data_IF_098426820380
#
_entry.id   IF_098426820380
#
_cell.length_a   1.000
_cell.length_b   1.000
_cell.length_c   1.000
_cell.angle_alpha   90.00
_cell.angle_beta   90.00
_cell.angle_gamma   90.00
#
_symmetry.space_group_name_H-M   'P 1'
#
loop_
_entity.id
_entity.type
_entity.pdbx_description
1 polymer ?
#
# COMPACT_ATOMS: atom_id res chain seq x y z
N UNK A 1 -14.03 -2.99 0.68
CA UNK A 1 -13.31 -3.62 -0.93
C UNK A 1 -15.30 -3.90 -1.18
N UNK A 2 -15.46 -4.98 -1.16
CA UNK A 2 -16.48 -5.71 -1.68
C UNK A 2 -17.67 -5.29 -1.36
N UNK A 3 -17.74 -4.82 0.02
CA UNK A 3 -19.11 -4.23 0.88
C UNK A 3 -19.26 -2.88 0.01
N UNK A 4 -18.05 -2.34 -0.47
CA UNK A 4 -18.68 -0.91 -1.22
C UNK A 4 -19.34 -1.36 -2.52
N UNK A 5 -18.82 -2.67 -3.00
CA UNK A 5 -20.00 -2.75 -4.79
C UNK A 5 -21.02 -3.31 -4.01
N UNK A 6 -21.47 -3.55 -3.04
CA UNK A 6 -22.54 -4.69 -2.16
C UNK A 6 -23.77 -3.54 -2.41
N UNK A 7 -22.86 -2.63 -1.66
CA UNK A 7 -24.13 -1.82 -0.71
C UNK A 7 -24.36 -0.55 -2.18
N UNK A 8 -23.30 0.00 -2.99
CA UNK A 8 -23.61 0.36 -3.82
C UNK A 8 -24.74 -0.18 -4.76
N UNK A 9 -24.48 -1.20 -5.61
CA UNK A 9 -25.01 -1.88 -5.86
C UNK A 9 -26.69 -2.09 -5.65
N UNK A 10 -26.86 -2.51 -4.78
CA UNK A 10 -28.46 -2.61 -3.41
C UNK A 10 -28.85 -0.73 -3.78
N UNK A 11 -28.00 0.03 -3.58
CA UNK A 11 -28.33 1.22 -3.36
C UNK A 11 -29.02 1.63 -4.84
N UNK A 12 -28.65 1.38 -5.90
CA UNK A 12 -29.44 1.42 -6.99
C UNK A 12 -29.90 0.31 -7.98
N UNK A 13 -30.67 -0.06 -7.02
CA UNK A 13 -31.95 -1.49 -7.41
C UNK A 13 -31.24 -2.51 -7.94
N UNK A 14 -29.65 -2.60 -8.36
CA UNK A 14 -29.13 -3.83 -8.61
C UNK A 14 -29.14 -5.11 -7.69
N UNK A 15 -29.89 -6.55 -8.17
CA UNK A 15 -29.56 -7.62 -7.56
C UNK A 15 -28.64 -8.37 -7.18
N UNK A 16 -27.88 -7.83 -6.29
CA UNK A 16 -26.74 -9.22 -5.50
C UNK A 16 -27.53 -10.51 -5.21
N UNK A 17 -26.46 -11.32 -5.82
CA UNK A 17 -27.04 -13.16 -5.49
C UNK A 17 -26.36 -13.78 -4.88
N UNK A 18 -25.12 -13.10 -4.31
CA UNK A 18 -24.11 -13.71 -3.36
C UNK A 18 -22.83 -12.35 -3.29
N UNK A 19 -22.83 -12.76 -2.01
CA UNK A 19 -21.53 -12.15 -1.07
C UNK A 19 -20.84 -12.65 -0.38
N UNK A 20 -19.16 -13.52 -0.54
CA UNK A 20 -18.65 -14.24 -0.92
C UNK A 20 -17.24 -13.34 -0.14
N UNK A 21 -17.23 -14.28 1.82
CA UNK A 21 -15.82 -13.72 1.86
C UNK A 21 -15.16 -14.94 1.90
N UNK A 22 -14.21 -14.85 1.15
CA UNK A 22 -13.22 -16.38 0.36
C UNK A 22 -13.50 -16.75 -0.75
N UNK A 23 -12.95 -17.88 -0.92
CA UNK A 23 -12.99 -18.23 -2.29
C UNK A 23 -12.91 -20.29 -2.05
N UNK A 24 -13.67 -20.99 -3.11
CA UNK A 24 -13.68 -21.84 -3.15
C UNK A 24 -14.73 -23.06 -2.27
N UNK A 25 -14.50 -24.09 -1.59
CA UNK A 25 -15.99 -24.85 -1.14
C UNK A 25 -16.16 -24.03 0.27
N UNK A 26 -17.76 -23.92 0.11
CA UNK A 26 -18.05 -23.07 1.49
C UNK A 26 -18.19 -23.77 2.73
N UNK A 27 -17.92 -23.21 3.66
CA UNK A 27 -17.99 -23.58 5.27
C UNK A 27 -19.07 -23.17 5.72
N UNK A 28 -19.48 -22.26 5.59
CA UNK A 28 -20.62 -21.25 6.35
C UNK A 28 -21.47 -20.42 5.23
N UNK A 29 -23.33 -20.40 5.14
CA UNK A 29 -23.74 -20.25 4.05
C UNK A 29 -25.12 -19.45 5.01
N UNK A 30 -25.27 -18.52 4.24
CA UNK A 30 -26.81 -18.06 4.73
C UNK A 30 -27.17 -17.28 3.72
N UNK A 31 -29.16 -17.50 3.97
CA UNK A 31 -29.71 -17.00 3.11
C UNK A 31 -30.91 -16.52 3.41
N UNK A 32 -31.07 -14.77 4.10
CA UNK A 32 -32.58 -14.34 4.66
C UNK A 32 -33.50 -14.70 4.19
N UNK A 33 -34.78 -14.73 4.75
CA UNK A 33 -35.89 -15.16 4.05
C UNK A 33 -36.61 -14.08 2.73
N UNK A 34 -35.95 -12.59 3.30
CA UNK A 34 -36.19 -11.59 2.91
C UNK A 34 -35.37 -11.04 1.71
N UNK A 35 -34.52 -11.71 1.28
CA UNK A 35 -33.21 -11.35 0.57
C UNK A 35 -32.52 -12.20 -0.60
N UNK A 36 -32.37 -11.51 -1.96
CA UNK A 36 -32.16 -12.43 -3.04
C UNK A 36 -30.69 -12.92 -2.82
N UNK A 37 -29.87 -12.36 -2.21
CA UNK A 37 -28.32 -12.34 -1.44
C UNK A 37 -27.89 -13.40 -0.86
N UNK A 38 -27.43 -14.54 -0.90
CA UNK A 38 -26.34 -15.48 -0.32
C UNK A 38 -25.29 -15.06 0.14
N UNK A 39 -25.72 -15.13 1.55
CA UNK A 39 -23.80 -14.70 2.38
C UNK A 39 -22.84 -15.64 3.17
N UNK A 40 -22.15 -16.08 2.27
CA UNK A 40 -20.92 -17.37 2.26
C UNK A 40 -19.86 -16.99 3.26
N UNK A 41 -19.05 -18.00 3.76
CA UNK A 41 -17.66 -17.79 3.84
C UNK A 41 -17.20 -19.36 3.30
N UNK A 42 -15.93 -18.85 2.48
CA UNK A 42 -15.33 -20.10 1.80
C UNK A 42 -14.03 -20.46 2.94
N UNK A 43 -13.27 -21.43 2.02
CA UNK A 43 -12.28 -22.50 2.96
C UNK A 43 -11.35 -21.49 2.33
N UNK A 44 -10.59 -20.90 1.59
CA UNK A 44 -9.24 -19.89 1.32
C UNK A 44 -10.19 -18.53 1.08
N UNK A 45 -9.63 -18.08 2.46
CA UNK A 45 -9.65 -16.48 3.16
C UNK A 45 -9.50 -15.64 2.39
N UNK A 46 -9.08 -15.89 0.91
CA UNK A 46 -8.49 -14.67 -0.16
C UNK A 46 -9.26 -15.14 -0.94
N UNK A 47 -9.75 -13.72 -1.99
CA UNK A 47 -10.23 -13.16 -3.24
C UNK A 47 -11.88 -13.49 -2.58
N UNK A 48 -12.54 -12.69 -1.65
CA UNK A 48 -13.79 -12.45 -1.43
C UNK A 48 -14.05 -11.90 -3.21
N UNK A 49 -15.89 -11.93 -2.88
CA UNK A 49 -16.39 -11.38 -4.13
C UNK A 49 -17.83 -10.83 -4.18
N UNK A 50 -18.49 -10.17 -4.86
CA UNK A 50 -19.79 -10.00 -4.84
C UNK A 50 -20.12 -10.18 -6.46
N UNK A 51 -21.31 -11.18 -6.51
CA UNK A 51 -21.90 -11.12 -7.29
C UNK A 51 -23.04 -10.55 -7.92
N UNK A 52 -22.79 -9.60 -8.60
CA UNK A 52 -24.13 -8.45 -9.31
C UNK A 52 -24.73 -9.81 -10.61
N UNK A 53 -26.22 -9.32 -10.39
CA UNK A 53 -26.87 -9.90 -11.53
C UNK A 53 -26.26 -9.21 -12.88
N UNK A 54 -26.52 -10.21 -13.91
CA UNK A 54 -26.15 -9.77 -15.62
C UNK A 54 -24.68 -8.42 -15.35
N UNK A 55 -23.66 -8.73 -14.31
CA UNK A 55 -22.54 -8.42 -14.27
C UNK A 55 -21.41 -9.99 -15.52
N UNK A 56 -21.75 -10.79 -15.34
CA UNK A 56 -21.38 -11.52 -16.79
C UNK A 56 -21.93 -12.09 -17.21
N UNK A 57 -21.55 -11.84 -18.83
CA UNK A 57 -22.09 -11.63 -19.65
C UNK A 57 -22.00 -13.02 -20.28
N UNK A 58 -21.67 -14.64 -19.66
CA UNK A 58 -21.97 -15.39 -20.30
C UNK A 58 -23.02 -16.28 -19.60
N UNK A 59 -23.78 -15.10 -18.00
CA UNK A 59 -25.00 -15.89 -17.85
C UNK A 59 -25.82 -15.53 -18.45
N UNK A 60 -27.12 -15.96 -18.66
CA UNK A 60 -28.52 -15.88 -19.09
C UNK A 60 -28.92 -14.39 -18.28
N UNK A 61 -28.89 -13.67 -18.90
CA UNK A 61 -29.85 -12.14 -18.66
C UNK A 61 -31.10 -11.76 -19.01
N UNK A 62 -32.02 -11.50 -18.32
CA UNK A 62 -33.20 -11.19 -18.95
C UNK A 62 -32.89 -9.63 -19.82
N UNK A 63 -32.99 -9.45 -20.49
CA UNK A 63 -33.34 -8.01 -21.51
C UNK A 63 -33.93 -6.90 -20.19
N UNK A 64 -35.52 -7.56 -19.61
CA UNK A 64 -36.22 -6.69 -18.73
C UNK A 64 -35.87 -6.62 -17.59
N UNK A 65 -35.10 -7.38 -17.41
CA UNK A 65 -34.24 -7.36 -15.82
C UNK A 65 -34.03 -5.90 -15.34
N UNK A 66 -34.95 -5.40 -14.33
CA UNK A 66 -34.48 -4.07 -13.90
C UNK A 66 -33.42 -3.88 -12.48
N UNK A 67 -33.17 -5.21 -12.04
CA UNK A 67 -32.08 -5.91 -10.97
C UNK A 67 -30.49 -5.79 -11.74
N UNK A 68 -30.53 -6.47 -13.17
CA UNK A 68 -29.39 -7.06 -13.43
C UNK A 68 -28.44 -5.15 -13.85
N UNK A 69 -27.31 -5.42 -13.78
CA UNK A 69 -26.56 -4.36 -13.61
C UNK A 69 -26.54 -4.53 -15.44
N UNK A 70 -26.29 -4.76 -16.05
CA UNK A 70 -26.05 -4.73 -17.77
C UNK A 70 -27.39 -3.86 -18.20
N UNK A 71 -28.48 -3.75 -17.41
CA UNK A 71 -29.48 -2.76 -17.76
C UNK A 71 -29.66 -1.56 -16.93
N UNK A 72 -28.51 -1.78 -15.65
CA UNK A 72 -28.78 -0.21 -15.39
C UNK A 72 -28.06 0.90 -15.70
N UNK A 73 -28.43 2.18 -15.53
CA UNK A 73 -27.84 3.49 -15.81
C UNK A 73 -26.32 3.32 -15.84
N UNK A 74 -25.70 4.46 -17.29
CA UNK A 74 -24.01 4.38 -16.97
C UNK A 74 -23.29 4.95 -15.56
N UNK A 75 -24.79 5.62 -15.16
CA UNK A 75 -24.06 6.43 -13.50
C UNK A 75 -23.71 5.45 -12.25
N UNK A 76 -24.91 4.37 -12.30
CA UNK A 76 -24.96 3.35 -11.45
C UNK A 76 -23.91 2.52 -11.49
N UNK A 77 -23.82 2.24 -12.81
CA UNK A 77 -22.28 1.06 -12.89
C UNK A 77 -21.49 1.64 -12.70
N UNK A 78 -21.10 3.15 -13.06
CA UNK A 78 -19.59 3.62 -12.44
C UNK A 78 -19.63 3.84 -11.17
N UNK A 79 -20.81 3.97 -10.58
CA UNK A 79 -20.40 4.32 -8.75
C UNK A 79 -20.42 3.23 -8.19
N UNK A 80 -21.02 2.08 -8.57
CA UNK A 80 -20.93 0.52 -8.00
C UNK A 80 -19.43 -0.12 -7.98
N UNK A 81 -18.81 0.26 -9.43
CA UNK A 81 -17.50 -0.36 -9.36
C UNK A 81 -16.68 0.46 -8.75
N UNK A 82 -16.96 1.90 -8.61
CA UNK A 82 -15.64 3.45 -8.16
C UNK A 82 -15.61 2.99 -6.49
N UNK A 83 -16.92 2.65 -6.00
CA UNK A 83 -17.20 1.92 -4.29
C UNK A 83 -16.53 1.22 -3.61
N UNK A 84 -16.13 0.15 -4.36
CA UNK A 84 -14.93 -0.74 -3.48
C UNK A 84 -13.40 -0.03 -3.40
N UNK A 85 -13.17 0.52 -3.91
CA UNK A 85 -12.06 1.21 -4.31
C UNK A 85 -12.12 2.53 -2.80
N UNK A 86 -13.38 3.16 -3.07
CA UNK A 86 -13.71 4.30 -2.34
C UNK A 86 -13.58 3.90 -0.68
N UNK A 87 -14.36 2.56 -0.83
CA UNK A 87 -14.62 2.02 0.83
C UNK A 87 -13.23 1.69 1.19
N UNK A 88 -11.91 0.97 -0.01
CA UNK A 88 -10.83 0.82 0.74
C UNK A 88 -10.03 2.40 1.70
N UNK A 89 -10.11 3.28 0.78
CA UNK A 89 -10.12 4.60 1.27
C UNK A 89 -10.62 5.09 2.50
N UNK A 90 -12.16 5.06 2.80
CA UNK A 90 -13.09 4.97 4.07
C UNK A 90 -12.30 4.30 5.05
N UNK A 91 -12.06 3.16 5.16
CA UNK A 91 -11.61 2.51 5.71
C UNK A 91 -10.39 2.48 6.16
N UNK A 92 -9.43 2.66 5.53
CA UNK A 92 -7.93 3.22 5.76
C UNK A 92 -7.99 4.44 6.65
N UNK A 93 -8.48 5.84 6.07
CA UNK A 93 -8.59 6.98 7.15
C UNK A 93 -9.36 6.15 8.75
N UNK A 94 -10.59 5.29 8.62
CA UNK A 94 -10.76 4.91 9.91
C UNK A 94 -9.94 3.91 10.71
N UNK A 95 -9.25 2.88 10.01
CA UNK A 95 -8.14 2.34 10.84
C UNK A 95 -6.76 3.62 11.46
N UNK A 96 -6.18 4.14 9.86
CA UNK A 96 -5.77 5.32 10.46
C UNK A 96 -5.90 6.37 12.00
N UNK A 97 -6.76 6.62 11.98
CA UNK A 97 -7.48 7.61 12.74
C UNK A 97 -7.77 6.73 14.16
N UNK A 98 -7.83 5.55 14.38
CA UNK A 98 -7.79 4.86 15.59
C UNK A 98 -6.15 4.60 15.72
N UNK A 99 -5.49 4.02 15.05
CA UNK A 99 -3.95 4.24 14.92
C UNK A 99 -3.31 5.13 15.23
N UNK A 100 -3.49 6.56 15.03
CA UNK A 100 -3.04 7.32 15.94
C UNK A 100 -3.20 7.77 17.12
N UNK A 101 -4.67 7.55 17.47
CA UNK A 101 -4.73 7.60 18.69
C UNK A 101 -4.64 6.78 19.80
N UNK A 102 -4.72 5.17 19.38
CA UNK A 102 -3.62 4.54 20.35
C UNK A 102 -2.19 4.67 20.57
N UNK A 103 -1.44 4.53 19.48
CA UNK A 103 -0.04 4.66 19.08
C UNK A 103 0.87 5.61 19.01
N UNK A 104 0.24 6.97 18.71
CA UNK A 104 0.92 8.28 17.96
C UNK A 104 0.95 8.44 16.61
N UNK A 105 1.69 9.43 16.99
CA UNK A 105 2.67 9.40 15.48
C UNK A 105 4.55 9.29 15.47
N UNK A 106 5.40 8.62 15.09
CA UNK A 106 6.57 8.81 14.62
C UNK A 106 6.77 10.14 14.27
N UNK A 107 7.77 11.05 15.37
CA UNK A 107 8.37 12.07 14.62
C UNK A 107 9.85 11.97 14.78
N UNK A 108 10.68 12.19 14.32
CA UNK A 108 12.40 12.39 13.55
C UNK A 108 12.43 13.28 14.86
N UNK A 109 13.71 13.23 15.46
CA UNK A 109 14.48 13.56 16.51
C UNK A 109 15.59 14.56 15.82
N UNK A 110 15.48 15.40 15.01
CA UNK A 110 16.49 16.22 14.10
C UNK A 110 16.91 17.07 15.26
N UNK A 111 16.90 17.02 16.44
CA UNK A 111 17.83 17.86 17.52
C UNK A 111 18.87 17.56 18.22
N UNK A 112 18.95 16.17 18.35
CA UNK A 112 19.45 15.00 18.88
C UNK A 112 20.85 14.81 18.54
N UNK A 113 21.03 15.25 17.34
CA UNK A 113 22.13 14.29 16.16
C UNK A 113 22.68 13.32 16.52
N UNK A 114 21.75 12.76 17.29
CA UNK A 114 21.79 11.02 17.32
C UNK A 114 21.69 9.93 16.69
N UNK A 115 22.07 8.93 16.47
CA UNK A 115 22.27 8.24 15.25
C UNK A 115 21.70 6.71 15.48
N UNK A 116 20.42 6.29 14.32
CA UNK A 116 20.23 4.94 14.92
C UNK A 116 20.97 4.16 13.73
N UNK A 117 21.49 3.05 13.98
CA UNK A 117 22.54 2.42 13.06
C UNK A 117 22.12 1.07 12.60
N UNK A 118 22.06 1.12 11.23
CA UNK A 118 20.98 -0.19 10.31
C UNK A 118 22.45 -0.83 10.11
N UNK A 119 22.35 -2.11 9.70
CA UNK A 119 23.47 -2.70 8.92
C UNK A 119 23.82 -2.24 7.12
N UNK A 120 25.25 -2.00 7.59
CA UNK A 120 26.03 -0.88 6.48
C UNK A 120 27.32 -0.47 7.28
N UNK A 121 27.79 0.53 6.24
CA UNK A 121 29.02 1.00 6.19
C UNK A 121 29.37 1.03 8.19
N UNK A 122 28.37 2.19 8.79
CA UNK A 122 28.48 2.82 9.69
C UNK A 122 28.40 1.97 10.72
N UNK A 123 27.86 0.65 11.02
CA UNK A 123 28.04 -0.65 11.59
C UNK A 123 29.23 -1.42 11.73
N UNK A 124 29.73 -1.53 10.58
CA UNK A 124 30.76 -2.30 10.16
C UNK A 124 32.09 -1.46 11.18
N UNK A 125 32.22 0.01 10.69
CA UNK A 125 33.42 1.02 11.37
C UNK A 125 32.80 0.74 12.82
N UNK A 126 32.26 0.72 13.73
CA UNK A 126 32.07 0.45 14.99
C UNK A 126 31.34 1.36 15.44
N UNK A 127 30.24 2.04 14.30
CA UNK A 127 29.39 3.25 15.00
C UNK A 127 27.78 2.84 15.47
N UNK A 128 27.72 3.36 17.22
CA UNK A 128 26.73 2.31 17.68
C UNK A 128 25.30 3.24 17.83
N UNK A 129 23.80 2.74 17.94
CA UNK A 129 22.84 3.89 17.88
C UNK A 129 22.86 3.79 19.12
N UNK A 130 22.32 5.44 19.19
CA UNK A 130 22.24 6.14 19.55
C UNK A 130 24.03 6.99 20.20
N UNK A 131 25.02 6.68 19.57
CA UNK A 131 26.00 7.95 19.04
C UNK A 131 25.34 9.22 18.79
N UNK A 132 26.03 10.04 19.43
CA UNK A 132 25.45 11.37 18.85
C UNK A 132 26.74 12.40 17.97
N UNK A 133 26.68 12.58 16.52
CA UNK A 133 27.50 13.26 15.45
C UNK A 133 27.68 14.45 15.99
N UNK A 134 29.22 14.52 16.39
CA UNK A 134 29.85 15.74 15.91
C UNK A 134 30.24 16.16 15.23
N UNK A 135 31.16 15.56 14.57
CA UNK A 135 32.15 16.09 13.31
C UNK A 135 31.98 15.11 11.60
N UNK A 136 32.61 15.68 11.01
CA UNK A 136 32.74 14.21 9.58
C UNK A 136 33.94 15.22 8.78
N UNK A 137 35.11 14.39 8.80
CA UNK A 137 36.14 15.00 8.27
C UNK A 137 37.15 16.06 8.86
N UNK A 138 36.39 16.51 10.56
CA UNK A 138 37.05 17.46 11.74
C UNK A 138 36.16 18.81 11.04
N UNK A 139 34.67 18.87 10.32
CA UNK A 139 34.16 19.53 9.99
C UNK A 139 32.63 19.41 10.85
N UNK A 140 32.19 20.68 11.91
CA UNK A 140 32.03 20.28 12.91
C UNK A 140 30.22 20.10 12.13
N UNK A 141 29.35 19.19 12.12
CA UNK A 141 28.04 19.34 12.23
C UNK A 141 27.02 19.12 13.26
N UNK A 142 25.87 20.34 12.94
CA UNK A 142 24.58 20.54 13.76
C UNK A 142 23.12 19.93 13.14
N UNK A 143 22.95 19.92 12.17
CA UNK A 143 21.90 19.66 11.20
C UNK A 143 22.09 18.22 10.10
N UNK A 144 21.35 17.40 10.31
CA UNK A 144 20.91 15.83 9.80
C UNK A 144 20.94 16.63 8.50
N UNK A 145 21.17 17.65 7.70
CA UNK A 145 21.01 18.07 6.48
C UNK A 145 22.42 18.20 6.20
N UNK A 146 23.53 18.41 6.97
CA UNK A 146 25.11 18.91 7.05
C UNK A 146 25.67 17.56 6.90
N UNK A 147 25.27 16.63 8.12
CA UNK A 147 25.86 15.37 8.13
C UNK A 147 25.44 14.28 6.74
N UNK A 148 24.04 14.50 6.00
CA UNK A 148 23.65 14.02 4.64
C UNK A 148 24.94 14.34 3.72
N UNK A 149 24.63 15.82 3.68
CA UNK A 149 25.55 16.27 2.49
C UNK A 149 27.32 15.89 2.38
N UNK A 150 27.59 16.10 3.71
CA UNK A 150 28.88 15.76 3.90
C UNK A 150 29.43 14.01 3.69
N UNK A 151 28.50 13.32 4.24
CA UNK A 151 28.84 11.71 3.59
C UNK A 151 28.29 11.63 2.32
N UNK A 152 27.56 12.49 1.79
CA UNK A 152 27.06 11.89 0.15
C UNK A 152 28.07 12.43 -0.41
N UNK A 153 29.18 13.52 -0.45
CA UNK A 153 29.68 13.97 -0.88
C UNK A 153 31.22 13.31 -1.47
N UNK A 154 31.02 11.59 -0.37
CA UNK A 154 32.47 11.16 -0.10
C UNK A 154 32.22 9.82 -0.56
N UNK A 155 31.49 9.14 -1.18
CA UNK A 155 30.99 7.64 -2.26
C UNK A 155 32.37 6.98 -1.85
N UNK A 156 32.98 5.78 -1.39
CA UNK A 156 33.35 5.11 -1.83
C UNK A 156 35.07 5.69 -0.89
N UNK A 157 34.99 6.96 -0.18
CA UNK A 157 36.53 7.66 0.53
C UNK A 157 35.92 7.34 1.93
N UNK A 158 37.41 6.83 2.91
CA UNK A 158 37.20 7.11 4.30
C UNK A 158 37.07 8.61 4.63
N UNK A 159 35.87 8.48 5.26
CA UNK A 159 35.86 9.66 6.25
C UNK A 159 36.08 9.46 7.98
N UNK A 160 36.33 10.31 8.31
CA UNK A 160 36.55 9.88 9.85
C UNK A 160 35.61 10.89 10.28
N UNK A 161 34.41 10.27 11.43
CA UNK A 161 33.44 10.22 11.84
C UNK A 161 33.38 10.15 13.51
N UNK A 162 33.36 11.92 13.63
CA UNK A 162 33.63 12.03 15.28
C UNK A 162 32.20 11.84 15.66
N UNK A 163 32.02 10.81 16.83
CA UNK A 163 31.00 10.85 17.46
C UNK A 163 31.17 10.99 19.35
N UNK A 164 29.95 11.15 19.39
CA UNK A 164 30.25 11.60 21.19
C UNK A 164 28.76 9.76 21.85
N UNK A 165 30.19 9.35 22.58
CA UNK A 165 29.08 7.82 23.10
C UNK A 165 29.68 8.24 24.25
N UNK A 166 28.40 7.99 25.34
CA UNK A 166 28.38 8.68 26.66
C UNK A 166 29.14 9.65 27.93
N UNK A 167 29.38 10.37 26.92
CA UNK A 167 30.17 11.99 27.12
C UNK A 167 31.90 11.64 26.93
N UNK A 168 31.87 10.66 25.76
CA UNK A 168 33.28 10.49 25.28
C UNK A 168 33.42 10.54 24.18
N UNK A 169 34.34 11.56 22.76
CA UNK A 169 34.07 11.84 21.68
C UNK A 169 35.00 10.71 21.67
N UNK A 170 34.74 9.94 20.27
CA UNK A 170 35.50 8.59 19.32
C UNK A 170 35.41 8.92 17.81
N UNK A 171 36.40 8.61 17.52
CA UNK A 171 36.77 8.62 15.96
C UNK A 171 36.37 7.22 15.53
N UNK A 172 35.61 7.33 13.99
CA UNK A 172 35.37 6.59 13.86
C UNK A 172 35.42 6.25 12.16
N UNK A 173 36.67 5.67 11.21
CA UNK A 173 36.70 5.07 10.21
C UNK A 173 35.32 4.80 9.54
N UNK A 174 34.89 5.76 8.72
CA UNK A 174 33.77 5.03 7.71
C UNK A 174 33.77 5.57 6.21
N UNK A 175 33.66 4.13 5.34
CA UNK A 175 33.43 4.02 3.54
C UNK A 175 32.22 4.61 3.56
N UNK A 176 31.70 5.05 3.03
CA UNK A 176 30.02 5.23 2.63
C UNK A 176 30.13 4.42 1.63
N UNK A 177 29.19 3.67 1.40
CA UNK A 177 28.73 2.82 0.26
C UNK A 177 28.51 3.76 -0.96
N UNK A 178 28.21 3.13 -2.01
CA UNK A 178 27.27 4.37 -2.88
C UNK A 178 25.87 4.00 -2.73
N UNK A 179 25.02 4.87 -3.00
CA UNK A 179 23.56 4.99 -2.93
C UNK A 179 23.22 4.47 -4.05
N UNK A 180 22.33 3.57 -4.39
CA UNK A 180 21.63 3.35 -5.33
C UNK A 180 22.95 3.05 -6.97
N UNK A 181 22.59 3.80 -8.21
CA UNK A 181 23.66 4.01 -8.88
C UNK A 181 23.79 5.34 -8.96
N UNK A 182 23.23 6.26 -7.95
CA UNK A 182 24.17 7.50 -7.35
C UNK A 182 25.40 7.81 -6.96
N UNK A 183 26.35 8.51 -7.55
CA UNK A 183 27.54 8.59 -6.93
C UNK A 183 27.47 9.39 -5.84
N UNK A 184 26.74 9.15 -4.89
CA UNK A 184 26.37 9.48 -2.95
C UNK A 184 27.10 8.42 -2.44
N UNK A 185 27.61 8.88 -1.37
CA UNK A 185 27.76 8.41 -0.18
C UNK A 185 26.68 8.37 0.62
N UNK A 186 26.72 6.55 1.09
CA UNK A 186 25.27 6.23 2.66
C UNK A 186 26.47 5.59 3.10
N UNK A 187 26.09 5.23 4.63
CA UNK A 187 26.28 5.43 5.58
C UNK A 187 25.29 4.23 6.69
N UNK A 188 24.71 4.21 6.06
CA UNK A 188 23.03 3.46 6.82
C UNK A 188 22.63 3.66 7.91
N UNK A 189 22.63 5.15 8.41
CA UNK A 189 21.96 5.65 9.96
C UNK A 189 21.15 6.43 9.47
N UNK A 190 20.30 6.52 10.53
CA UNK A 190 18.93 7.30 10.34
C UNK A 190 18.77 7.86 11.58
N UNK A 191 18.02 8.73 11.83
CA UNK A 191 17.89 10.01 12.83
C UNK A 191 16.67 8.96 13.67
N UNK A 192 17.04 8.98 15.41
CA UNK A 192 16.13 8.15 16.48
C UNK A 192 14.82 8.70 15.98
N UNK A 193 13.93 8.30 16.26
CA UNK A 193 11.89 8.55 15.82
C UNK A 193 11.32 8.16 17.61
N UNK A 194 10.82 9.29 18.15
CA UNK A 194 10.30 9.19 19.36
C UNK A 194 8.22 9.45 18.61
N UNK A 195 7.49 8.60 19.82
CA UNK A 195 6.54 8.59 19.55
C UNK A 195 5.98 9.88 20.58
N UNK A 196 5.00 10.53 19.46
CA UNK A 196 4.42 11.68 19.97
C UNK A 196 2.75 11.59 19.58
N UNK A 197 2.29 11.74 21.46
CA UNK A 197 0.74 11.83 21.09
C UNK A 197 0.23 12.17 20.14
N UNK A 198 -1.03 12.19 19.36
CA UNK A 198 -1.51 13.18 18.62
C UNK A 198 -3.23 12.73 19.01
N UNK A 199 -3.48 14.51 19.47
CA UNK A 199 -5.09 14.86 19.50
C UNK A 199 -5.90 14.80 18.49
N UNK A 200 -7.03 14.27 19.02
CA UNK A 200 -8.64 14.01 18.11
C UNK A 200 -8.55 14.81 16.57
N UNK A 201 -8.38 16.15 16.87
CA UNK A 201 -8.98 16.45 15.83
C UNK A 201 -7.74 16.51 14.40
N UNK A 202 -5.93 16.37 14.98
CA UNK A 202 -4.78 15.90 14.13
C UNK A 202 -5.16 14.42 13.80
N UNK A 203 -5.45 13.78 14.44
CA UNK A 203 -5.50 12.54 14.33
C UNK A 203 -6.71 12.48 12.90
N UNK A 204 -7.62 13.10 12.95
CA UNK A 204 -8.91 13.01 12.28
C UNK A 204 -8.15 13.53 11.04
N UNK A 205 -7.69 14.40 10.66
CA UNK A 205 -6.98 15.33 9.60
C UNK A 205 -5.90 14.45 8.77
N UNK A 206 -5.13 14.10 9.31
CA UNK A 206 -4.13 12.85 9.32
C UNK A 206 -4.53 11.60 9.00
N UNK A 207 -5.71 10.98 9.24
CA UNK A 207 -5.99 9.71 8.37
C UNK A 207 -6.98 10.11 6.97
N UNK A 208 -7.42 11.26 6.93
CA UNK A 208 -7.91 11.23 5.49
C UNK A 208 -6.73 11.80 4.77
N UNK A 209 -5.73 12.82 4.92
CA UNK A 209 -4.29 13.44 4.13
C UNK A 209 -3.29 11.97 4.26
N UNK A 210 -3.22 11.48 4.93
CA UNK A 210 -2.12 10.34 4.62
C UNK A 210 -2.34 9.89 3.75
N UNK A 211 -3.53 8.97 3.63
CA UNK A 211 -3.60 7.93 2.31
C UNK A 211 -3.07 8.39 1.28
N UNK A 212 -4.03 9.51 0.61
CA UNK A 212 -3.89 9.75 -0.44
C UNK A 212 -1.85 10.08 -0.74
N UNK A 213 -1.37 10.96 -0.16
CA UNK A 213 -0.31 11.10 -0.27
C UNK A 213 0.57 10.17 0.09
N UNK A 214 0.58 8.84 0.78
CA UNK A 214 1.43 8.08 0.64
C UNK A 214 0.75 6.81 -0.59
N UNK A 215 0.09 7.06 -1.17
CA UNK A 215 -0.03 6.63 -2.62
C UNK A 215 0.42 7.45 -3.72
N UNK A 216 0.39 8.44 -3.51
CA UNK A 216 1.08 9.14 -4.64
C UNK A 216 2.43 9.31 -4.51
N UNK A 217 3.67 9.35 -3.50
CA UNK A 217 4.97 9.18 -3.61
C UNK A 217 4.86 7.61 -3.89
N UNK A 218 4.21 6.25 -3.43
CA UNK A 218 4.69 5.44 -4.01
C UNK A 218 4.85 5.24 -5.58
N UNK A 219 3.83 5.63 -6.43
CA UNK A 219 3.09 5.77 -7.82
C UNK A 219 4.50 6.71 -8.64
N UNK A 220 4.47 7.94 -7.60
CA UNK A 220 6.63 8.24 -8.15
C UNK A 220 7.32 8.03 -7.95
N UNK A 221 7.40 6.66 -6.86
CA UNK A 221 8.61 5.81 -6.48
C UNK A 221 8.64 4.81 -8.18
N UNK A 222 7.39 4.50 -8.13
CA UNK A 222 7.32 3.53 -8.97
C UNK A 222 7.72 3.82 -10.47
N UNK A 223 7.50 5.32 -11.04
CA UNK A 223 8.17 5.96 -12.21
C UNK A 223 9.46 6.43 -11.76
N UNK A 224 9.93 6.04 -10.89
CA UNK A 224 11.57 6.44 -10.97
C UNK A 224 12.18 4.78 -11.57
N UNK A 225 11.50 3.97 -11.07
CA UNK A 225 12.14 2.27 -10.55
C UNK A 225 11.93 2.57 -12.19
N UNK A 226 10.70 3.10 -12.93
CA UNK A 226 11.07 2.11 -14.39
C UNK A 226 11.46 3.16 -15.31
N UNK A 227 12.35 4.58 -14.94
CA UNK A 227 12.78 4.93 -15.55
C UNK A 227 14.83 4.72 -15.17
N UNK A 228 14.55 3.88 -14.45
CA UNK A 228 16.02 3.20 -14.09
C UNK A 228 17.21 3.81 -13.01
N UNK A 229 16.20 5.29 -12.26
CA UNK A 229 16.16 5.77 -11.33
C UNK A 229 17.24 4.86 -9.76
N UNK A 230 15.83 4.36 -9.75
CA UNK A 230 15.77 3.30 -8.57
C UNK A 230 15.64 2.11 -8.75
N UNK A 231 16.56 1.21 -7.97
CA UNK A 231 16.12 -0.54 -8.17
C UNK A 231 14.86 -0.84 -7.23
N UNK A 232 14.40 -1.40 -7.88
CA UNK A 232 13.10 -2.30 -7.52
C UNK A 232 13.28 -2.76 -6.15
N UNK A 233 12.85 -2.61 -5.61
CA UNK A 233 12.63 -3.10 -4.00
C UNK A 233 11.01 -3.65 -3.93
N UNK A 234 10.58 -4.56 -3.49
CA UNK A 234 9.03 -5.00 -3.88
C UNK A 234 9.41 -6.25 -2.92
N UNK A 235 8.24 -6.08 -1.86
CA UNK A 235 7.66 -6.78 -0.86
C UNK A 235 6.85 -7.71 -1.92
N UNK A 236 6.86 -9.31 -1.81
CA UNK A 236 5.29 -9.89 -1.90
C UNK A 236 4.49 -10.35 -0.85
N UNK A 237 3.68 -10.89 -1.25
CA UNK A 237 2.69 -11.81 -0.35
C UNK A 237 3.30 -12.17 1.03
N UNK A 238 4.52 -12.62 0.97
CA UNK A 238 5.56 -13.15 2.27
C UNK A 238 5.68 -11.88 2.72
N UNK A 239 6.94 -11.18 2.28
CA UNK A 239 7.20 -9.60 2.91
C UNK A 239 6.01 -9.01 3.38
N UNK A 240 5.09 -8.98 2.66
CA UNK A 240 3.71 -8.00 3.10
C UNK A 240 2.94 -9.19 4.79
N UNK A 241 3.17 -10.31 5.01
CA UNK A 241 2.60 -11.35 6.01
C UNK A 241 3.84 -11.15 6.72
N UNK A 242 4.98 -11.13 6.81
CA UNK A 242 6.09 -10.58 7.97
C UNK A 242 6.43 -9.36 8.60
N UNK A 243 6.16 -8.43 7.30
CA UNK A 243 5.64 -6.91 7.91
C UNK A 243 4.62 -6.88 8.77
N UNK A 244 3.42 -7.29 8.83
CA UNK A 244 2.27 -7.45 9.33
C UNK A 244 2.68 -7.67 10.59
N UNK A 245 3.54 -9.30 10.73
CA UNK A 245 3.86 -9.77 12.23
C UNK A 245 4.73 -9.17 12.63
N UNK A 246 5.28 -8.18 12.24
CA UNK A 246 7.09 -6.81 12.64
C UNK A 246 6.07 -6.06 13.00
N UNK A 247 4.34 -5.68 12.46
CA UNK A 247 4.67 -4.07 12.89
C UNK A 247 3.16 -4.68 14.24
N UNK A 248 2.63 -5.51 14.23
CA UNK A 248 1.93 -6.40 15.18
C UNK A 248 2.87 -6.18 16.75
N UNK A 249 3.82 -6.89 16.51
CA UNK A 249 4.77 -6.97 18.08
C UNK A 249 5.35 -5.45 18.23
N UNK A 250 5.19 -4.33 17.72
CA UNK A 250 5.58 -2.78 17.96
C UNK A 250 4.50 -2.38 18.50
N UNK A 251 2.83 -2.77 18.17
CA UNK A 251 2.08 -2.11 18.86
C UNK A 251 1.07 -2.23 18.04
N UNK A 252 -0.48 -2.38 18.74
CA UNK A 252 -1.64 -2.33 18.59
C UNK A 252 -1.63 -1.02 17.78
N UNK A 253 -1.59 -0.01 17.71
CA UNK A 253 -1.81 1.70 17.25
C UNK A 253 -1.08 1.83 15.74
N UNK A 254 0.74 0.43 16.29
CA UNK A 254 1.04 0.78 14.47
C UNK A 254 0.90 -0.13 13.57
N UNK A 255 -0.07 -1.01 14.51
CA UNK A 255 -0.55 -2.12 13.31
C UNK A 255 -1.57 -1.41 12.74
N UNK A 256 -2.31 -0.85 13.09
CA UNK A 256 -3.58 -0.43 12.68
C UNK A 256 -3.60 0.61 11.54
N UNK A 257 -2.54 1.51 11.75
CA UNK A 257 -1.58 2.63 10.60
C UNK A 257 -1.29 1.35 9.36
N UNK A 258 -0.42 0.65 9.78
CA UNK A 258 0.04 -0.34 9.00
C UNK A 258 -1.43 -0.92 8.06
N UNK A 259 -2.13 -1.48 8.47
CA UNK A 259 -3.21 -2.05 7.97
C UNK A 259 -4.40 -0.97 7.59
N UNK A 260 -3.81 0.56 7.38
CA UNK A 260 -4.88 1.31 7.21
C UNK A 260 -4.08 1.72 6.16
N UNK A 261 -2.80 1.90 5.77
CA UNK A 261 -2.08 2.09 4.43
C UNK A 261 -2.06 1.35 3.82
N UNK A 262 -2.24 -0.02 4.37
CA UNK A 262 -2.44 -1.05 3.13
C UNK A 262 -3.37 -1.06 2.69
N UNK A 263 -4.78 -0.68 2.94
CA UNK A 263 -6.02 -0.69 2.67
C UNK A 263 -6.25 0.44 1.04
N UNK A 264 -5.54 1.24 1.97
CA UNK A 264 -5.44 2.47 0.96
C UNK A 264 -4.27 1.87 -0.10
N UNK A 265 -3.31 1.79 -0.32
CA UNK A 265 -3.24 0.67 -1.29
C UNK A 265 -3.51 -0.16 -2.11
N UNK A 266 -4.93 -0.60 -1.65
CA UNK A 266 -5.35 -1.82 -2.30
C UNK A 266 -6.34 -1.32 -3.58
N UNK A 267 -6.73 -0.07 -2.66
CA UNK A 267 -7.65 0.88 -2.99
C UNK A 267 -7.36 1.65 -4.55
N UNK A 268 -6.07 1.97 -4.45
CA UNK A 268 -5.62 2.61 -5.23
C UNK A 268 -5.11 1.70 -6.58
N UNK A 269 -4.62 0.43 -6.15
CA UNK A 269 -3.96 -0.41 -7.13
C UNK A 269 -5.32 -0.78 -8.14
N UNK A 270 -6.80 -1.00 -7.48
CA UNK A 270 -7.75 -1.72 -7.86
C UNK A 270 -8.37 -0.30 -8.85
N UNK A 271 -8.03 0.87 -8.58
CA UNK A 271 -8.22 2.35 -9.39
C UNK A 271 -7.19 2.52 -10.60
N UNK A 272 -6.59 1.57 -10.53
CA UNK A 272 -5.46 1.53 -11.98
C UNK A 272 -6.09 0.67 -13.13
N UNK A 273 -5.65 1.34 -14.38
CA UNK A 273 -6.58 1.13 -15.49
C UNK A 273 -6.07 -0.38 -16.23
N UNK A 274 -6.40 -1.55 -15.39
CA UNK A 274 -5.68 -2.58 -15.61
C UNK A 274 -6.45 -3.35 -15.63
N UNK A 275 -6.69 -4.43 -16.96
CA UNK A 275 -7.40 -5.46 -16.61
C UNK A 275 -7.89 -6.85 -15.38
N UNK A 276 -9.06 -7.18 -15.23
CA UNK A 276 -8.96 -7.25 -14.06
C UNK A 276 -9.57 -6.82 -12.63
N UNK A 277 -8.70 -5.96 -12.79
CA UNK A 277 -9.20 -4.53 -11.82
C UNK A 277 -10.75 -3.53 -12.24
N UNK A 278 -10.51 -2.96 -10.91
CA UNK A 278 -12.17 -2.28 -11.06
C UNK A 278 -11.73 -1.01 -11.95
N UNK A 279 -10.94 -0.58 -12.20
CA UNK A 279 -10.31 0.63 -12.79
C UNK A 279 -9.86 0.19 -14.61
N UNK A 280 -10.07 -0.82 -14.53
CA UNK A 280 -10.27 -1.57 -15.86
C UNK A 280 -11.59 -1.55 -16.48
N UNK A 281 -12.32 -1.93 -15.78
CA UNK A 281 -13.69 -1.85 -15.91
C UNK A 281 -14.02 -0.36 -15.67
N UNK A 282 -13.57 0.67 -15.33
CA UNK A 282 -13.86 2.32 -15.38
C UNK A 282 -13.55 2.66 -16.74
N UNK A 283 -12.79 2.52 -17.16
CA UNK A 283 -12.22 2.68 -18.77
C UNK A 283 -12.76 2.20 -19.47
N UNK A 284 -13.84 1.25 -19.46
CA UNK A 284 -14.96 0.78 -20.61
C UNK A 284 -16.57 1.37 -20.04
N UNK A 285 -16.43 1.80 -18.90
CA UNK A 285 -17.58 2.57 -18.57
C UNK A 285 -17.70 3.96 -19.50
N UNK A 286 -16.12 4.34 -19.30
CA UNK A 286 -15.37 6.01 -19.57
C UNK A 286 -15.40 6.01 -21.41
N UNK A 287 -15.38 5.24 -22.03
CA UNK A 287 -15.31 5.02 -23.20
C UNK A 287 -16.62 4.88 -23.41
N UNK A 288 -17.44 3.74 -22.87
CA UNK A 288 -19.21 3.82 -23.07
C UNK A 288 -19.77 5.73 -22.88
N UNK A 289 -19.50 6.39 -21.39
CA UNK A 289 -19.95 7.90 -21.66
C UNK A 289 -19.17 8.43 -22.81
N UNK A 290 -18.18 8.47 -23.73
CA UNK A 290 -17.85 9.44 -24.38
C UNK A 290 -18.05 8.80 -26.21
N UNK A 291 -18.68 7.24 -26.25
CA UNK A 291 -18.93 6.75 -27.24
C UNK A 291 -20.32 6.79 -27.76
N UNK A 292 -20.81 6.71 -26.65
CA UNK A 292 -22.28 7.00 -26.57
C UNK A 292 -22.69 5.11 -26.41
N UNK A 293 -22.11 4.61 -26.77
CA UNK A 293 -22.21 2.69 -27.67
C UNK A 293 -21.49 2.21 -26.45
N UNK A 294 -22.15 1.19 -26.01
CA UNK A 294 -22.38 -0.55 -24.89
C UNK A 294 -20.88 -0.88 -25.47
N UNK A 295 -19.94 -0.81 -25.19
CA UNK A 295 -18.59 -2.21 -25.08
C UNK A 295 -19.18 -3.42 -25.71
N UNK A 296 -18.87 -4.28 -26.28
CA UNK A 296 -18.79 -5.72 -26.37
C UNK A 296 -18.63 -6.46 -25.46
N UNK A 297 -19.77 -7.13 -24.05
CA UNK A 297 -19.29 -7.20 -23.06
C UNK A 297 -18.50 -8.69 -23.27
N UNK A 298 -18.29 -9.40 -24.13
CA UNK A 298 -18.19 -10.62 -23.96
C UNK A 298 -16.37 -10.60 -24.61
N UNK A 299 -16.34 -9.57 -24.97
CA UNK A 299 -14.61 -9.06 -25.73
C UNK A 299 -14.47 -8.19 -24.37
N UNK A 300 -15.06 -7.40 -23.30
CA UNK A 300 -14.23 -6.84 -22.34
C UNK A 300 -14.04 -8.27 -21.40
N UNK A 301 -15.04 -9.06 -20.98
CA UNK A 301 -14.71 -10.40 -20.40
C UNK A 301 -13.66 -11.31 -20.35
N UNK A 302 -13.07 -11.34 -22.32
CA UNK A 302 -11.92 -11.78 -22.55
C UNK A 302 -11.02 -11.22 -21.92
N UNK A 303 -11.15 -9.36 -21.99
CA UNK A 303 -9.85 -9.02 -21.56
C UNK A 303 -9.05 -8.69 -20.39
N UNK A 304 -10.65 -8.65 -19.22
CA UNK A 304 -9.88 -9.36 -18.13
C UNK A 304 -9.93 -10.53 -17.55
N UNK A 305 -10.31 -11.97 -18.26
CA UNK A 305 -9.76 -13.06 -17.66
C UNK A 305 -8.25 -12.63 -18.31
N UNK A 306 -7.60 -12.11 -19.54
CA UNK A 306 -6.29 -12.36 -19.79
C UNK A 306 -5.30 -11.57 -18.73
N UNK A 307 -6.46 -10.00 -18.51
CA UNK A 307 -5.59 -9.51 -17.27
C UNK A 307 -5.82 -10.58 -15.89
N UNK A 308 -6.50 -10.86 -15.66
CA UNK A 308 -6.70 -11.82 -14.15
C UNK A 308 -5.44 -12.95 -14.50
N UNK A 309 -5.40 -13.59 -15.72
CA UNK A 309 -4.03 -14.67 -15.79
C UNK A 309 -2.85 -14.03 -15.54
N UNK A 310 -2.25 -12.42 -15.68
CA UNK A 310 -1.50 -12.01 -16.40
C UNK A 310 -0.99 -11.70 -14.56
N UNK A 311 -1.92 -11.25 -13.74
CA UNK A 311 -1.83 -10.45 -12.48
C UNK A 311 -1.63 -12.21 -11.70
N UNK A 312 -2.69 -12.84 -11.77
CA UNK A 312 -2.04 -14.50 -10.68
C UNK A 312 -0.26 -15.02 -11.40
N UNK A 313 -0.16 -14.73 -12.58
CA UNK A 313 1.74 -14.81 -12.77
C UNK A 313 2.51 -14.45 -12.44
N UNK A 314 1.94 -12.69 -11.99
CA UNK A 314 2.86 -11.71 -11.49
C UNK A 314 3.13 -12.19 -10.00
N UNK A 315 1.81 -12.31 -9.76
CA UNK A 315 1.69 -12.66 -8.00
C UNK A 315 2.42 -13.98 -7.78
N UNK A 316 3.21 -15.07 -8.45
CA UNK A 316 3.26 -15.96 -8.10
C UNK A 316 4.77 -16.39 -8.91
N UNK A 317 5.17 -15.07 -9.82
CA UNK A 317 6.47 -14.83 -9.57
C UNK A 317 6.82 -14.08 -8.21
N UNK A 318 6.68 -12.99 -7.82
CA UNK A 318 7.31 -12.25 -6.83
C UNK A 318 6.89 -12.83 -5.94
N UNK A 319 6.25 -14.20 -5.12
CA UNK A 319 6.17 -14.83 -4.48
C UNK A 319 7.34 -16.04 -4.60
N UNK A 320 7.72 -16.35 -5.55
CA UNK A 320 8.52 -17.45 -5.95
C UNK A 320 10.21 -16.58 -5.30
N UNK A 321 10.09 -15.38 -5.80
CA UNK A 321 11.31 -14.03 -5.65
C UNK A 321 11.42 -14.32 -4.19
N UNK A 322 10.19 -13.67 -3.40
CA UNK A 322 9.97 -13.47 -1.91
C UNK A 322 10.56 -14.53 -1.47
N UNK A 323 10.44 -16.14 -1.27
CA UNK A 323 10.77 -17.48 -0.21
C UNK A 323 12.15 -17.83 -1.03
N UNK A 324 12.73 -17.79 -2.21
CA UNK A 324 13.76 -18.27 -2.97
C UNK A 324 14.86 -17.45 -3.66
N UNK A 325 14.48 -15.78 -4.13
CA UNK A 325 15.69 -14.85 -3.96
C UNK A 325 16.16 -13.87 -3.11
N UNK A 326 16.60 -14.81 -2.13
CA UNK A 326 17.42 -14.21 -1.10
C UNK A 326 19.18 -14.76 -1.34
#
# INVERSE_FOLDING_TARGET
HEAGHYFAARRYGMRVIRFSIGFGPTIWKHKPKDSPTVYQVALIPFLAYVQIAGMNPYEESDPNDSGSYANASLWARIVTIAAGPLTNYFFASVLIFFGLLIGGKEVADETSMKVFVEAGPAQVAGVQTGDRVLAVNGQDVHTWEELRRSVSAHPGEAIDLAVDRDGQTMHETVTPGPRGDKDEGLIHVRMPTHVQAVGMREAATMSVIAPPIFVYENVKAIGRVLSGKEKLQVNGPVGIVKETARQAKTGPGVLLQFLGMLSAYLGAFNLLPFPALDGGRLLFLGAEAISRRKPDAKIEARIHAVGLLMLVTLIACVTYADVFAK
#
